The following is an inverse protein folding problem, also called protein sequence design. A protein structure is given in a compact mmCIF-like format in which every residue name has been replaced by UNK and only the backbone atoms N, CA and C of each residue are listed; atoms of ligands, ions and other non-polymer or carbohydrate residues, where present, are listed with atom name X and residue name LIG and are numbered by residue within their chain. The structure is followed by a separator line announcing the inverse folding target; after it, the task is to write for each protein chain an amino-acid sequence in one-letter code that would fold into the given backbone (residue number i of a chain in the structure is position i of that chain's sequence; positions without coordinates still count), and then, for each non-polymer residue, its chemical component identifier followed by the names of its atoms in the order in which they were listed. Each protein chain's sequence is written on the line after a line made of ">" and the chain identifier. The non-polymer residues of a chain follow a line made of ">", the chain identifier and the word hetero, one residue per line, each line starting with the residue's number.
data_IF_949161888247
#
_entry.id   IF_949161888247
#
_cell.length_a   1.000
_cell.length_b   1.000
_cell.length_c   1.000
_cell.angle_alpha   90.00
_cell.angle_beta   90.00
_cell.angle_gamma   90.00
#
_symmetry.space_group_name_H-M   'P 1'
#
loop_
_entity.id
_entity.type
_entity.pdbx_description
1 polymer ?
#
# COMPACT_ATOMS: atom_id res chain seq x y z
N UNK A 1 -46.27 -7.94 -54.23
CA UNK A 1 -44.84 -7.98 -53.43
C UNK A 1 -45.04 -7.49 -51.95
N UNK A 2 -44.26 -8.26 -51.94
CA UNK A 2 -43.91 -8.28 -49.81
C UNK A 2 -42.31 -8.35 -49.82
N UNK A 3 -41.95 -7.44 -49.36
CA UNK A 3 -40.39 -7.50 -48.56
C UNK A 3 -40.11 -7.62 -47.13
N UNK A 4 -39.87 -8.38 -46.55
CA UNK A 4 -39.34 -9.23 -45.36
C UNK A 4 -37.96 -8.42 -44.91
N UNK A 5 -37.82 -7.39 -44.02
CA UNK A 5 -36.78 -6.95 -43.76
C UNK A 5 -36.30 -8.05 -42.78
N UNK A 6 -35.17 -8.86 -42.52
CA UNK A 6 -34.52 -9.76 -41.46
C UNK A 6 -33.61 -8.61 -40.85
N UNK A 7 -34.13 -7.90 -39.50
CA UNK A 7 -32.96 -7.28 -38.90
C UNK A 7 -32.42 -8.33 -38.05
N UNK A 8 -31.25 -8.41 -38.24
CA UNK A 8 -29.92 -9.11 -37.34
C UNK A 8 -29.54 -8.54 -36.44
N UNK A 9 -30.04 -9.15 -35.13
CA UNK A 9 -29.60 -8.42 -33.75
C UNK A 9 -28.32 -8.71 -33.66
N UNK A 10 -27.22 -8.32 -33.87
CA UNK A 10 -25.73 -9.00 -32.90
C UNK A 10 -25.49 -8.60 -32.00
N UNK A 11 -25.94 -9.30 -30.74
CA UNK A 11 -25.64 -9.48 -29.31
C UNK A 11 -23.74 -9.50 -29.19
N UNK A 12 -23.44 -8.47 -29.08
CA UNK A 12 -22.25 -8.14 -28.56
C UNK A 12 -21.89 -9.04 -27.45
N UNK A 13 -21.67 -9.88 -27.10
CA UNK A 13 -21.14 -10.90 -25.59
C UNK A 13 -19.85 -10.45 -24.97
N UNK A 14 -20.41 -8.67 -23.98
CA UNK A 14 -19.44 -8.51 -23.08
C UNK A 14 -18.59 -8.92 -22.16
N UNK A 15 -18.21 -10.50 -22.72
CA UNK A 15 -17.49 -11.38 -21.79
C UNK A 15 -16.43 -9.93 -20.83
N UNK A 16 -17.01 -10.43 -19.20
CA UNK A 16 -15.96 -10.11 -18.55
C UNK A 16 -14.78 -10.18 -18.29
N UNK A 17 -14.39 -9.36 -18.65
CA UNK A 17 -12.38 -9.59 -18.20
C UNK A 17 -12.29 -10.14 -16.65
N UNK A 18 -12.92 -11.49 -15.87
CA UNK A 18 -12.42 -11.65 -14.66
C UNK A 18 -11.30 -11.77 -14.62
N UNK A 19 -10.93 -10.87 -13.56
CA UNK A 19 -9.50 -10.47 -12.61
C UNK A 19 -8.96 -11.69 -12.63
N UNK A 20 -7.50 -12.18 -13.33
CA UNK A 20 -7.13 -13.58 -13.32
C UNK A 20 -6.72 -13.51 -11.54
N UNK A 21 -6.91 -13.93 -10.79
CA UNK A 21 -7.07 -14.20 -9.71
C UNK A 21 -5.40 -15.43 -10.31
N UNK A 22 -4.09 -15.12 -9.11
CA UNK A 22 -3.36 -15.46 -9.15
C UNK A 22 -3.07 -17.11 -9.28
N UNK A 23 -2.32 -17.62 -10.55
CA UNK A 23 -2.39 -19.12 -10.59
C UNK A 23 -2.20 -20.35 -9.53
N UNK A 24 -2.63 -21.61 -9.28
CA UNK A 24 -1.57 -22.51 -8.69
C UNK A 24 -0.48 -22.77 -8.71
N UNK A 25 0.12 -22.86 -8.45
CA UNK A 25 1.62 -23.33 -8.48
C UNK A 25 2.81 -24.19 -7.37
N UNK A 26 3.72 -24.81 -7.89
CA UNK A 26 4.91 -25.29 -7.03
C UNK A 26 4.89 -24.42 -5.79
N UNK A 27 5.05 -24.93 -4.64
CA UNK A 27 5.11 -23.91 -3.25
C UNK A 27 6.64 -23.46 -3.14
N UNK A 28 7.64 -24.32 -3.59
CA UNK A 28 8.71 -23.84 -3.47
C UNK A 28 9.03 -22.51 -4.38
N UNK A 29 8.52 -22.73 -5.72
CA UNK A 29 9.03 -21.43 -6.55
C UNK A 29 8.71 -19.78 -6.65
N UNK A 30 9.67 -18.91 -6.69
CA UNK A 30 9.40 -17.47 -6.42
C UNK A 30 8.47 -16.87 -7.47
N UNK A 31 7.78 -17.59 -8.55
CA UNK A 31 6.15 -17.06 -9.24
C UNK A 31 5.00 -16.61 -8.04
N UNK A 32 4.61 -15.64 -9.21
CA UNK A 32 3.23 -15.03 -8.35
C UNK A 32 1.89 -16.28 -8.45
N UNK A 33 2.18 -16.88 -7.85
CA UNK A 33 1.08 -18.12 -7.39
C UNK A 33 0.47 -18.27 -6.07
N UNK A 34 -0.64 -18.69 -6.24
CA UNK A 34 -1.81 -19.18 -5.13
C UNK A 34 -0.71 -19.51 -4.01
N UNK A 35 -1.59 -19.55 -2.59
CA UNK A 35 -0.11 -20.23 -1.73
C UNK A 35 -0.88 -20.64 -0.34
N UNK A 36 -0.21 -21.13 1.01
CA UNK A 36 -1.00 -21.34 2.16
C UNK A 36 -2.46 -20.18 2.23
N UNK A 37 -3.37 -20.67 2.92
CA UNK A 37 -4.36 -19.43 3.31
C UNK A 37 -5.01 -18.77 2.24
N UNK A 38 -4.87 -18.98 1.11
CA UNK A 38 -5.08 -18.89 -0.33
C UNK A 38 -5.64 -17.18 -0.36
N UNK A 39 -3.78 -16.91 -0.01
CA UNK A 39 -2.73 -15.68 -0.35
C UNK A 39 -2.52 -15.91 -1.71
N UNK A 40 -2.42 -14.59 -2.66
CA UNK A 40 -1.28 -14.44 -3.42
C UNK A 40 -0.18 -13.78 -3.19
N UNK A 41 1.29 -14.96 -3.58
CA UNK A 41 2.40 -14.09 -3.46
C UNK A 41 3.39 -14.51 -4.25
N UNK A 42 4.88 -13.46 -4.93
CA UNK A 42 5.63 -14.20 -5.69
C UNK A 42 5.99 -13.06 -6.03
N UNK A 43 7.04 -13.19 -7.30
CA UNK A 43 7.62 -12.11 -8.30
C UNK A 43 6.95 -12.49 -9.75
N UNK A 44 6.33 -11.01 -9.91
CA UNK A 44 5.54 -11.19 -11.00
C UNK A 44 6.14 -11.24 -12.26
N UNK A 45 5.79 -11.65 -13.40
CA UNK A 45 6.60 -11.65 -14.79
C UNK A 45 6.89 -10.43 -15.46
N UNK A 46 5.71 -9.09 -14.90
CA UNK A 46 6.20 -7.59 -15.35
C UNK A 46 6.24 -6.95 -14.26
N UNK A 47 6.74 -5.80 -14.36
CA UNK A 47 6.94 -4.72 -13.32
C UNK A 47 5.40 -4.20 -13.27
N UNK A 48 4.87 -3.98 -12.04
CA UNK A 48 3.63 -3.24 -11.29
C UNK A 48 4.36 -1.89 -11.74
N UNK A 49 4.44 -0.99 -12.18
CA UNK A 49 4.92 0.06 -12.33
C UNK A 49 3.43 0.51 -11.90
N UNK A 50 3.29 1.82 -10.57
CA UNK A 50 2.45 2.41 -10.80
C UNK A 50 2.43 3.66 -12.03
N UNK A 51 1.23 3.40 -13.08
CA UNK A 51 1.29 4.64 -13.76
C UNK A 51 0.70 5.78 -13.15
N UNK A 52 0.62 6.37 -11.78
CA UNK A 52 0.11 6.94 -11.29
C UNK A 52 0.88 7.74 -9.97
N UNK A 53 1.02 8.73 -9.92
CA UNK A 53 1.23 9.26 -8.40
C UNK A 53 0.50 8.82 -7.21
N UNK A 54 0.87 8.32 -6.45
CA UNK A 54 -0.01 7.34 -5.03
C UNK A 54 1.08 6.84 -3.97
N UNK A 55 0.11 7.39 -2.96
CA UNK A 55 0.85 6.30 -1.92
C UNK A 55 0.79 4.55 -2.10
N UNK A 56 2.46 4.32 -1.48
CA UNK A 56 2.33 2.77 -1.61
C UNK A 56 3.11 2.30 -0.16
N UNK A 57 3.43 3.21 0.70
CA UNK A 57 3.16 2.22 1.59
C UNK A 57 3.02 3.08 3.09
N UNK A 58 2.80 2.94 4.07
CA UNK A 58 2.92 3.70 5.27
C UNK A 58 2.93 2.60 6.36
N UNK A 59 4.02 2.44 6.91
CA UNK A 59 4.84 1.39 8.04
C UNK A 59 5.41 1.92 9.12
N UNK A 60 5.41 1.35 9.76
CA UNK A 60 6.24 1.63 11.08
C UNK A 60 7.00 0.26 11.33
N UNK A 61 8.55 0.28 11.63
CA UNK A 61 9.32 -1.07 11.63
C UNK A 61 10.55 -0.56 12.52
N UNK A 62 10.94 -1.42 13.47
CA UNK A 62 12.04 -1.60 13.87
C UNK A 62 12.60 -2.93 13.29
N UNK A 63 13.28 -3.37 12.57
CA UNK A 63 13.75 -4.75 11.84
C UNK A 63 15.31 -4.64 11.49
N UNK A 64 16.05 -5.29 11.53
CA UNK A 64 17.47 -5.62 11.02
C UNK A 64 17.59 -7.13 10.38
N UNK A 65 16.62 -7.90 10.07
CA UNK A 65 16.42 -8.64 9.28
C UNK A 65 15.64 -9.70 9.58
N UNK A 66 15.06 -10.23 8.33
CA UNK A 66 13.99 -11.18 8.60
C UNK A 66 13.87 -12.24 9.26
N UNK A 67 12.86 -12.48 10.35
CA UNK A 67 12.60 -13.31 10.84
C UNK A 67 12.43 -14.24 9.90
N UNK A 68 12.32 -15.80 10.55
CA UNK A 68 11.09 -16.77 9.91
C UNK A 68 9.50 -16.63 9.29
N UNK A 69 9.05 -16.18 10.09
CA UNK A 69 7.97 -15.29 9.74
C UNK A 69 7.89 -14.15 10.68
N UNK A 70 7.70 -12.89 9.44
CA UNK A 70 7.51 -11.54 10.19
C UNK A 70 5.45 -11.32 10.47
N UNK A 71 5.86 -10.68 11.86
CA UNK A 71 4.32 -10.49 11.90
C UNK A 71 3.89 -8.84 11.62
N UNK A 72 2.99 -9.42 10.63
CA UNK A 72 2.50 -8.23 9.87
C UNK A 72 1.07 -7.68 11.22
N UNK A 73 0.93 -6.38 11.72
CA UNK A 73 0.38 -5.98 12.57
C UNK A 73 -0.65 -4.85 12.25
N UNK A 74 -1.68 -4.46 11.93
CA UNK A 74 -2.32 -3.24 11.47
C UNK A 74 -3.76 -3.07 12.37
N UNK A 75 -3.13 -2.00 13.47
CA UNK A 75 -4.22 -1.36 14.35
C UNK A 75 -5.20 -0.96 13.69
N UNK A 76 -6.30 -1.24 13.80
CA UNK A 76 -8.15 -1.06 13.28
C UNK A 76 -9.18 -0.92 14.29
N UNK A 77 -9.34 0.12 14.90
CA UNK A 77 -10.29 -0.26 15.98
C UNK A 77 -12.17 -0.16 15.66
N UNK A 78 -12.18 -0.21 14.43
CA UNK A 78 -13.59 -0.11 13.55
C UNK A 78 -13.76 -1.73 13.35
N UNK A 79 -13.58 -2.76 13.45
CA UNK A 79 -13.68 -4.33 13.07
C UNK A 79 -13.91 -3.91 11.87
N UNK A 80 -13.57 -3.02 11.12
CA UNK A 80 -13.55 -3.55 9.32
C UNK A 80 -12.30 -3.99 9.02
N UNK A 81 -12.27 -5.24 8.13
CA UNK A 81 -11.43 -5.41 7.23
C UNK A 81 -10.50 -4.93 6.57
N UNK A 82 -9.10 -4.22 6.96
CA UNK A 82 -8.44 -3.51 5.90
C UNK A 82 -7.81 -4.13 4.65
N UNK A 83 -8.02 -3.85 3.57
CA UNK A 83 -7.22 -4.67 2.43
C UNK A 83 -5.87 -4.26 2.56
N UNK A 84 -4.80 -5.63 2.89
CA UNK A 84 -3.58 -5.04 2.80
C UNK A 84 -3.03 -5.80 2.04
N UNK A 85 -2.03 -5.16 1.03
CA UNK A 85 -0.93 -5.36 0.08
C UNK A 85 0.30 -5.22 0.59
N UNK A 86 1.26 -5.77 0.15
CA UNK A 86 2.77 -5.81 0.35
C UNK A 86 3.52 -6.31 -0.85
N UNK A 87 4.52 -5.23 -1.15
CA UNK A 87 4.89 -5.31 -2.11
C UNK A 87 6.62 -4.88 -2.51
N UNK A 88 7.16 -4.64 -3.42
CA UNK A 88 8.45 -4.53 -3.17
C UNK A 88 8.85 -4.62 -4.99
N UNK A 89 8.96 -3.51 -5.35
CA UNK A 89 9.60 -2.77 -6.84
C UNK A 89 10.80 -3.19 -7.07
N UNK A 90 11.73 -3.70 -6.16
CA UNK A 90 12.92 -4.35 -6.46
C UNK A 90 13.15 -5.34 -7.47
N UNK A 91 12.10 -5.93 -6.99
CA UNK A 91 12.17 -7.63 -7.51
C UNK A 91 10.93 -8.19 -8.27
N UNK A 92 9.76 -6.75 -8.12
CA UNK A 92 8.18 -6.96 -8.60
C UNK A 92 7.65 -8.07 -7.80
N UNK A 93 8.04 -8.14 -6.49
CA UNK A 93 7.44 -9.04 -5.41
C UNK A 93 5.84 -8.06 -5.49
N UNK A 94 5.19 -9.08 -5.01
CA UNK A 94 3.70 -8.98 -4.24
C UNK A 94 3.43 -9.88 -3.64
N UNK A 95 2.71 -9.59 -2.20
CA UNK A 95 1.66 -10.24 -1.70
C UNK A 95 0.11 -9.52 -1.60
N UNK A 96 -1.02 -10.08 -1.90
CA UNK A 96 -2.37 -9.92 -1.95
C UNK A 96 -3.24 -10.80 -1.79
N UNK A 97 -4.68 -10.52 -1.56
CA UNK A 97 -5.83 -11.55 -1.59
C UNK A 97 -5.33 -12.03 0.05
N UNK A 98 -4.81 -11.34 1.09
CA UNK A 98 -4.58 -11.95 2.50
C UNK A 98 -5.89 -12.18 2.98
N UNK A 99 -6.22 -12.83 3.66
CA UNK A 99 -7.44 -13.31 4.59
C UNK A 99 -6.92 -12.80 6.08
N UNK A 100 -7.22 -11.44 6.22
CA UNK A 100 -6.87 -11.09 7.68
C UNK A 100 -7.93 -11.31 8.78
N UNK A 101 -7.72 -12.02 10.19
CA UNK A 101 -7.99 -12.04 11.08
C UNK A 101 -8.21 -11.04 11.95
N UNK A 102 -9.13 -10.66 12.48
CA UNK A 102 -9.10 -9.69 13.93
C UNK A 102 -8.55 -10.26 14.80
N UNK A 103 -8.10 -9.36 15.57
CA UNK A 103 -7.25 -9.80 16.91
C UNK A 103 -8.02 -8.58 17.81
N UNK A 104 -8.51 -8.68 18.78
CA UNK A 104 -8.59 -7.64 19.27
C UNK A 104 -9.09 -6.39 18.75
N UNK A 105 -7.97 -5.01 18.93
CA UNK A 105 -7.58 -3.78 18.28
C UNK A 105 -7.23 -4.05 17.34
N UNK A 106 -6.55 -5.34 16.59
CA UNK A 106 -6.00 -5.48 15.16
C UNK A 106 -6.38 -6.43 14.39
N UNK A 107 -5.42 -6.35 13.06
CA UNK A 107 -5.46 -7.28 12.13
C UNK A 107 -3.82 -7.93 12.35
N UNK A 108 -4.07 -9.26 12.52
CA UNK A 108 -2.87 -10.06 12.26
C UNK A 108 -2.54 -10.95 11.74
N UNK A 109 -1.35 -10.58 10.79
CA UNK A 109 -0.98 -11.95 9.66
C UNK A 109 0.92 -12.46 9.68
N UNK A 110 0.83 -13.51 9.80
CA UNK A 110 2.18 -13.90 10.48
C UNK A 110 2.82 -14.45 8.81
N UNK A 111 3.50 -13.62 8.03
CA UNK A 111 3.97 -13.78 6.91
C UNK A 111 5.29 -14.36 6.64
N UNK A 112 5.02 -15.67 6.64
CA UNK A 112 6.39 -16.77 6.06
C UNK A 112 7.38 -15.97 5.31
N UNK A 113 8.61 -15.74 5.71
CA UNK A 113 9.43 -14.79 4.91
C UNK A 113 10.48 -16.00 3.80
N UNK A 114 10.23 -16.81 3.68
CA UNK A 114 10.87 -17.85 2.93
C UNK A 114 10.98 -17.08 1.50
N UNK A 115 9.98 -16.76 0.59
CA UNK A 115 9.92 -16.27 -0.69
C UNK A 115 11.35 -15.19 -0.47
N UNK A 116 10.70 -14.29 0.14
CA UNK A 116 11.22 -12.84 0.78
C UNK A 116 13.06 -12.68 0.19
N UNK A 117 13.28 -14.04 1.54
CA UNK A 117 14.18 -14.13 1.50
C UNK A 117 15.38 -14.92 0.44
N UNK A 118 14.26 -15.75 -0.06
CA UNK A 118 14.97 -16.86 -1.55
C UNK A 118 15.04 -15.67 -2.62
N UNK A 119 13.86 -14.93 -2.97
CA UNK A 119 14.05 -13.52 -3.50
C UNK A 119 14.93 -12.71 -3.36
N UNK A 120 15.48 -12.29 -2.45
CA UNK A 120 16.68 -11.66 -1.93
C UNK A 120 16.43 -10.10 -1.47
N UNK A 121 14.99 -10.04 -1.45
CA UNK A 121 14.18 -8.61 -1.48
C UNK A 121 14.63 -8.12 -0.84
N UNK A 122 15.25 -6.63 -0.40
CA UNK A 122 15.87 -6.22 0.76
C UNK A 122 14.38 -6.04 2.07
N UNK A 123 14.88 -5.36 3.19
CA UNK A 123 13.96 -5.14 4.04
C UNK A 123 13.45 -3.75 3.95
N UNK A 124 14.11 -2.89 3.71
CA UNK A 124 14.35 -1.01 3.10
C UNK A 124 13.57 -1.13 1.80
N UNK A 125 13.31 -2.44 0.88
CA UNK A 125 12.70 -2.15 -0.50
C UNK A 125 11.21 -2.75 0.06
N UNK A 126 10.53 -3.50 1.09
CA UNK A 126 9.53 -3.64 1.36
C UNK A 126 8.80 -3.03 1.45
N UNK A 127 7.60 -2.83 1.18
CA UNK A 127 6.80 -1.45 1.23
C UNK A 127 5.27 -2.17 1.64
N UNK A 128 4.45 -1.96 2.80
CA UNK A 128 3.03 -2.47 3.15
C UNK A 128 2.51 -1.29 2.76
N UNK A 129 1.10 -1.55 2.59
CA UNK A 129 0.11 -0.55 2.50
C UNK A 129 -1.52 -1.16 2.99
N UNK A 130 -2.03 -0.86 4.05
CA UNK A 130 -3.64 -0.99 4.50
C UNK A 130 -4.35 0.03 4.30
N UNK A 131 -6.24 -0.26 4.33
CA UNK A 131 -6.55 0.36 4.08
C UNK A 131 -8.07 0.22 3.64
N UNK A 132 -9.00 0.71 4.02
CA UNK A 132 -10.22 0.94 4.09
C UNK A 132 -10.80 1.34 3.05
N UNK A 133 -11.70 1.17 2.15
CA UNK A 133 -12.20 1.96 1.08
C UNK A 133 -13.98 2.87 1.82
N UNK A 134 -14.12 3.65 2.21
CA UNK A 134 -15.01 4.35 2.70
C UNK A 134 -15.66 5.53 1.62
N UNK A 135 -17.16 5.53 1.25
CA UNK A 135 -17.59 6.23 0.45
C UNK A 135 -16.70 6.84 -0.67
N UNK A 136 -16.16 5.92 -1.59
CA UNK A 136 -15.07 5.96 -2.16
C UNK A 136 -13.96 7.13 -2.43
N UNK A 137 -13.45 6.96 -0.74
CA UNK A 137 -12.27 7.47 -0.54
C UNK A 137 -11.60 6.22 0.25
N UNK A 138 -9.91 6.58 0.01
CA UNK A 138 -8.81 5.39 0.99
C UNK A 138 -8.49 6.01 1.92
N UNK A 139 -9.50 5.49 3.29
CA UNK A 139 -8.82 5.92 4.69
C UNK A 139 -7.62 4.87 4.90
N UNK A 140 -6.12 5.02 4.71
CA UNK A 140 -5.21 4.54 5.16
C UNK A 140 -4.78 4.05 6.78
N UNK A 141 -4.16 2.95 6.92
CA UNK A 141 -4.08 2.64 8.22
C UNK A 141 -2.33 2.20 8.21
N UNK A 142 -1.95 2.67 9.98
CA UNK A 142 -0.27 2.02 9.59
C UNK A 142 0.02 0.46 9.52
N UNK A 143 1.01 -0.39 9.44
CA UNK A 143 1.64 -1.11 8.80
C UNK A 143 2.51 -1.93 9.71
N UNK A 144 2.32 -1.76 10.84
CA UNK A 144 3.37 -2.14 11.89
C UNK A 144 3.92 -3.67 11.30
N UNK A 145 5.38 -3.37 10.60
CA UNK A 145 6.31 -5.16 10.33
C UNK A 145 7.26 -4.67 11.54
N UNK A 146 6.93 -5.96 12.78
CA UNK A 146 7.53 -6.69 13.24
C UNK A 146 7.41 -6.02 14.68
N UNK A 147 8.43 -5.50 15.27
CA UNK A 147 8.41 -4.49 16.59
C UNK A 147 7.90 -2.95 15.96
N UNK A 148 7.47 -2.12 16.33
CA UNK A 148 7.21 -0.96 15.68
C UNK A 148 8.40 0.45 15.90
N UNK A 149 8.77 0.86 14.96
CA UNK A 149 9.67 2.13 15.33
C UNK A 149 8.58 3.12 16.03
N UNK A 150 9.04 4.50 16.73
CA UNK A 150 8.55 5.49 17.32
C UNK A 150 7.83 6.64 15.56
N UNK A 151 7.94 6.31 14.74
CA UNK A 151 7.80 7.16 13.47
C UNK A 151 7.48 6.05 12.35
N UNK A 152 6.30 6.69 11.72
CA UNK A 152 5.99 6.10 10.51
C UNK A 152 6.69 6.70 9.32
N UNK A 153 6.79 5.78 8.53
CA UNK A 153 7.64 5.87 6.91
C UNK A 153 6.31 6.17 5.89
N UNK A 154 5.71 6.96 4.96
CA UNK A 154 5.61 6.64 3.92
C UNK A 154 6.38 6.91 2.80
N UNK A 155 6.05 5.68 2.05
CA UNK A 155 6.71 5.67 0.42
C UNK A 155 5.74 6.39 -0.50
N UNK A 156 5.64 6.99 -1.24
CA UNK A 156 5.09 7.76 -2.46
C UNK A 156 5.56 7.76 -3.30
N UNK A 157 5.18 7.42 -4.38
CA UNK A 157 5.62 6.72 -5.91
C UNK A 157 5.42 8.10 -6.89
N UNK A 158 6.43 8.23 -7.93
CA UNK A 158 5.78 9.02 -8.62
C UNK A 158 6.39 8.17 -10.00
N UNK A 159 5.35 7.73 -11.14
CA UNK A 159 5.97 7.80 -12.28
C UNK A 159 7.00 8.65 -12.99
N UNK A 160 6.80 9.95 -12.92
CA UNK A 160 7.53 11.24 -13.80
C UNK A 160 8.41 11.78 -12.61
N UNK A 161 9.19 12.56 -13.16
CA UNK A 161 10.33 13.94 -12.52
C UNK A 161 9.50 14.61 -11.97
N UNK A 162 9.54 14.49 -10.18
CA UNK A 162 8.64 15.26 -9.55
C UNK A 162 9.03 16.32 -8.68
N UNK A 163 9.35 17.57 -8.53
CA UNK A 163 9.83 18.27 -7.07
C UNK A 163 8.61 18.35 -6.40
N UNK A 164 9.04 18.02 -5.34
CA UNK A 164 7.52 18.06 -3.86
C UNK A 164 7.75 19.89 -3.34
N UNK A 165 6.87 20.18 -3.58
CA UNK A 165 7.12 21.73 -3.05
C UNK A 165 6.12 21.69 -1.74
N UNK A 166 5.64 20.80 -1.26
CA UNK A 166 5.06 20.16 -0.18
C UNK A 166 4.88 19.32 0.26
N UNK A 167 5.11 18.60 1.53
CA UNK A 167 4.26 17.61 2.00
C UNK A 167 4.77 17.65 3.89
N UNK A 168 3.56 17.13 4.01
CA UNK A 168 3.23 17.80 5.81
C UNK A 168 2.33 17.13 5.88
N UNK A 169 1.89 16.58 7.43
CA UNK A 169 0.84 16.02 7.86
C UNK A 169 0.03 16.81 8.40
N UNK A 170 -0.84 16.78 8.14
CA UNK A 170 -1.92 17.95 8.67
C UNK A 170 -3.37 16.61 9.59
N UNK A 171 -3.98 17.69 10.38
CA UNK A 171 -4.91 17.45 11.02
C UNK A 171 -6.20 18.49 10.97
N UNK A 172 -7.02 18.38 10.90
CA UNK A 172 -8.42 19.40 10.77
C UNK A 172 -7.79 20.55 9.78
N UNK A 173 -7.00 20.39 8.85
CA UNK A 173 -6.68 21.59 7.59
C UNK A 173 -5.46 22.31 8.34
N UNK A 174 -4.85 21.88 9.56
CA UNK A 174 -3.40 22.89 10.07
C UNK A 174 -2.53 21.57 10.09
N UNK A 175 -1.26 22.47 10.07
CA UNK A 175 -0.22 21.20 9.95
C UNK A 175 0.47 20.76 11.45
N UNK A 176 0.95 19.99 11.09
CA UNK A 176 1.77 19.55 12.85
C UNK A 176 2.67 19.58 12.71
N UNK A 177 3.03 20.34 13.88
CA UNK A 177 4.03 20.75 14.34
C UNK A 177 5.18 19.89 13.83
N UNK A 178 6.63 20.27 12.93
CA UNK A 178 7.89 19.04 12.72
C UNK A 178 7.27 18.13 11.76
N UNK A 179 6.67 18.33 10.99
CA UNK A 179 5.51 17.36 10.21
C UNK A 179 6.26 17.68 8.32
N UNK A 180 6.91 19.05 8.27
CA UNK A 180 7.54 19.03 7.06
C UNK A 180 8.45 18.73 6.76
N UNK A 181 8.53 17.97 5.36
CA UNK A 181 9.63 17.63 5.20
C UNK A 181 10.52 18.59 3.97
N UNK A 182 12.08 18.43 4.06
CA UNK A 182 12.80 19.47 3.70
C UNK A 182 12.79 18.69 2.04
N UNK A 183 12.79 19.20 1.08
CA UNK A 183 12.19 18.62 0.02
C UNK A 183 13.26 17.42 -0.91
N UNK A 184 12.44 15.91 -1.06
CA UNK A 184 13.06 15.21 -0.86
C UNK A 184 12.80 14.51 -2.23
N UNK A 185 14.09 14.20 -2.60
CA UNK A 185 14.55 13.95 -4.06
C UNK A 185 14.19 12.38 -4.32
N UNK A 186 13.39 12.06 -5.26
CA UNK A 186 12.43 10.60 -5.66
C UNK A 186 14.21 9.58 -6.02
N UNK A 187 14.10 8.52 -5.21
CA UNK A 187 15.09 7.32 -5.79
C UNK A 187 14.40 6.49 -5.87
N UNK A 188 14.95 5.84 -7.83
CA UNK A 188 13.88 5.25 -8.55
C UNK A 188 12.84 5.19 -8.62
N UNK A 189 12.14 6.59 -8.60
CA UNK A 189 10.39 7.36 -8.45
C UNK A 189 9.86 7.08 -7.44
N UNK A 190 10.47 6.35 -6.24
CA UNK A 190 10.45 6.78 -4.84
C UNK A 190 10.65 7.67 -3.65
N UNK A 191 9.77 8.27 -3.18
CA UNK A 191 9.75 9.12 -2.05
C UNK A 191 9.58 8.62 -0.95
N UNK A 192 10.22 8.55 0.27
CA UNK A 192 10.20 8.42 1.51
C UNK A 192 10.52 9.37 2.59
N UNK A 193 9.10 9.65 3.06
CA UNK A 193 8.81 10.66 4.14
C UNK A 193 8.06 9.92 5.54
N UNK A 194 9.76 10.62 6.59
CA UNK A 194 8.97 9.77 8.02
C UNK A 194 8.56 10.87 8.63
N UNK A 195 7.26 10.43 9.58
CA UNK A 195 6.87 11.80 10.95
C UNK A 195 6.86 10.66 11.76
N UNK A 196 6.83 11.89 12.82
CA UNK A 196 7.10 10.76 14.33
C UNK A 196 5.76 11.76 15.05
N UNK A 197 4.76 10.85 15.21
CA UNK A 197 3.83 11.44 15.74
C UNK A 197 3.56 11.85 17.39
N UNK A 198 5.05 11.44 17.95
CA UNK A 198 5.10 11.89 19.30
C UNK A 198 4.34 13.50 19.49
N UNK A 199 4.48 13.91 18.79
CA UNK A 199 4.03 15.51 18.41
C UNK A 199 2.44 16.11 17.92
N UNK A 200 2.18 14.60 17.51
CA UNK A 200 0.34 14.54 17.53
C UNK A 200 -0.30 15.36 18.19
N UNK A 201 -1.17 16.35 18.28
CA UNK A 201 -2.04 16.82 19.47
C UNK A 201 -3.24 16.22 19.74
N UNK A 202 -3.68 14.77 19.14
CA UNK A 202 -4.92 13.97 19.17
C UNK A 202 -5.08 12.75 18.40
N UNK A 203 -5.59 11.55 19.23
CA UNK A 203 -6.30 10.23 18.36
C UNK A 203 -7.15 11.34 17.24
N UNK A 204 -7.07 10.27 16.34
CA UNK A 204 -8.05 9.80 14.88
C UNK A 204 -7.65 10.18 13.54
N UNK A 205 -8.32 11.08 12.70
CA UNK A 205 -7.67 10.73 11.34
C UNK A 205 -7.13 12.11 10.76
N UNK A 206 -6.00 12.16 10.30
CA UNK A 206 -4.71 12.56 9.80
C UNK A 206 -4.66 12.38 8.23
N UNK A 207 -4.05 13.74 7.86
CA UNK A 207 -3.93 13.60 6.16
C UNK A 207 -2.38 13.69 5.98
N UNK A 208 -1.81 13.27 5.06
CA UNK A 208 -0.45 13.46 4.37
C UNK A 208 -1.21 14.27 3.23
N UNK A 209 -0.89 15.59 3.17
CA UNK A 209 -0.86 16.63 2.14
C UNK A 209 0.66 16.85 1.53
N UNK A 210 0.37 16.70 0.14
CA UNK A 210 1.47 16.60 -0.68
C UNK A 210 1.69 17.54 -1.96
N UNK A 211 1.78 18.14 -2.34
CA UNK A 211 2.52 19.34 -3.30
C UNK A 211 3.51 18.77 -4.22
N UNK A 212 3.26 18.87 -5.71
CA UNK A 212 4.22 18.05 -6.82
C UNK A 212 4.31 18.61 -7.92
N UNK A 213 5.40 19.69 -8.31
CA UNK A 213 5.38 20.11 -9.16
C UNK A 213 6.07 19.13 -10.37
N UNK A 214 5.36 18.63 -11.75
CA UNK A 214 5.86 17.90 -12.68
C UNK A 214 6.49 19.06 -13.48
N UNK A 215 6.72 19.05 -14.84
CA UNK A 215 7.13 19.61 -15.74
C UNK A 215 5.95 20.46 -16.17
N UNK A 216 4.86 20.12 -16.56
CA UNK A 216 3.87 21.26 -16.74
C UNK A 216 2.99 21.76 -15.51
N UNK A 217 2.90 21.17 -14.71
CA UNK A 217 1.81 21.69 -13.72
C UNK A 217 2.29 21.27 -12.86
N UNK A 218 1.44 22.10 -11.09
CA UNK A 218 1.56 21.64 -9.89
C UNK A 218 0.15 21.16 -9.51
N UNK A 219 0.61 19.90 -9.01
CA UNK A 219 -0.36 19.35 -8.43
C UNK A 219 -0.80 18.79 -7.03
N UNK A 220 -1.87 18.73 -6.16
CA UNK A 220 -1.90 18.49 -4.61
C UNK A 220 -2.33 17.17 -4.82
N UNK A 221 -1.87 16.44 -3.38
CA UNK A 221 -2.30 15.31 -3.28
C UNK A 221 -2.92 14.99 -2.00
N UNK A 222 -3.70 14.57 -1.72
CA UNK A 222 -3.97 14.22 0.01
C UNK A 222 -4.59 12.68 -0.02
N UNK A 223 -4.05 12.09 1.43
CA UNK A 223 -4.18 10.71 1.87
C UNK A 223 -4.18 10.55 2.99
N UNK A 224 -5.41 10.56 3.72
CA UNK A 224 -6.31 10.19 4.77
C UNK A 224 -5.65 8.72 5.52
N UNK A 225 -5.20 9.14 6.40
CA UNK A 225 -5.11 8.24 7.41
C UNK A 225 -5.14 8.34 8.68
N UNK A 226 -5.65 7.33 9.86
CA UNK A 226 -5.52 7.41 11.14
C UNK A 226 -4.55 6.80 11.79
N UNK A 227 -4.63 7.30 13.06
CA UNK A 227 -3.53 7.38 14.46
C UNK A 227 -3.86 7.47 15.41
N UNK A 228 -3.42 6.73 16.43
CA UNK A 228 -3.73 6.77 17.97
C UNK A 228 -2.44 6.46 18.66
N UNK A 229 -2.38 7.14 19.33
CA UNK A 229 -1.14 7.61 20.52
C UNK A 229 -0.30 6.33 21.27
N UNK A 230 -1.07 4.98 20.96
CA UNK A 230 -0.83 3.62 21.74
C UNK A 230 -0.04 3.01 20.64
N UNK A 231 -0.49 3.13 19.31
CA UNK A 231 -0.58 2.38 18.31
C UNK A 231 0.99 2.27 17.66
N UNK A 232 2.22 2.81 18.37
CA UNK A 232 3.80 2.41 18.11
C UNK A 232 4.09 2.56 19.31
N UNK A 233 3.47 2.17 20.53
CA UNK A 233 4.27 1.62 21.67
C UNK A 233 4.51 0.37 21.91
#
# INVERSE_FOLDING_TARGET
>A
MRRIAFLTLTILSITPLSAIACQNGHPDSLAYIRRDNNRCEGLKDGQDVSLSFRLTSLVSRSLNSYPNNLTVKIPAPNNSTPNLVIQSYFRNYRLDEINLKPSASNFIFNLPTAILQKAKIPLNKLRALAYITQKSERVYYPVILGTPSPQYEFVIYSPERVIFTNLEVRQNGKVIPGSQSPRPNPIQGEVIYTWNPANAPANGRYELYVQAKGENQTRAYSYYFEHQNNWLK
#
